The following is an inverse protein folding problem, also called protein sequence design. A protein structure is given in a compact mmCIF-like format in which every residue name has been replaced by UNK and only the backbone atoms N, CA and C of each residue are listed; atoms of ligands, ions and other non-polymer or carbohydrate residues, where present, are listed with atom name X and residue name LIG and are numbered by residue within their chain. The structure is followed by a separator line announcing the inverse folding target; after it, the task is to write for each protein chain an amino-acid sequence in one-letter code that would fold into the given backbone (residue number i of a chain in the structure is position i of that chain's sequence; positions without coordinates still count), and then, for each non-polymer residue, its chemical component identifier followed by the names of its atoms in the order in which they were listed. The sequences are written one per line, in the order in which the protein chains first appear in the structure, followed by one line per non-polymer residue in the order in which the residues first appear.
data_IF_389029109695
#
_entry.id   IF_389029109695
#
_cell.length_a   1.000
_cell.length_b   1.000
_cell.length_c   1.000
_cell.angle_alpha   90.00
_cell.angle_beta   90.00
_cell.angle_gamma   90.00
#
_symmetry.space_group_name_H-M   'P 1'
#
loop_
_entity.id
_entity.type
_entity.pdbx_description
1 polymer ?
#
# COMPACT_ATOMS: atom_id res chain seq x y z
N UNK A 1 -34.65 -6.29 2.02
CA UNK A 1 -34.13 -7.21 1.08
C UNK A 1 -33.24 -6.34 -0.15
N UNK A 2 -32.15 -6.24 -0.14
CA UNK A 2 -30.98 -5.59 -0.93
C UNK A 2 -30.54 -5.80 -1.91
N UNK A 3 -31.14 -5.12 -2.96
CA UNK A 3 -30.51 -5.68 -4.35
C UNK A 3 -29.28 -4.96 -4.59
N UNK A 4 -28.54 -6.06 -4.52
CA UNK A 4 -27.26 -5.81 -5.18
C UNK A 4 -27.27 -6.07 -6.88
N UNK A 5 -26.58 -5.00 -7.69
CA UNK A 5 -26.79 -5.04 -8.80
C UNK A 5 -25.26 -5.02 -9.15
N UNK A 6 -24.95 -6.33 -9.96
CA UNK A 6 -23.53 -6.58 -10.04
C UNK A 6 -22.68 -5.53 -11.41
N UNK A 7 -23.13 -4.49 -11.58
CA UNK A 7 -22.94 -3.69 -12.50
C UNK A 7 -21.82 -2.47 -12.73
N UNK A 8 -20.94 -2.15 -11.79
CA UNK A 8 -20.25 -1.12 -11.48
C UNK A 8 -19.01 -1.28 -10.18
N UNK A 9 -19.33 -2.45 -9.60
CA UNK A 9 -17.93 -2.60 -8.37
C UNK A 9 -16.60 -2.95 -9.19
N UNK A 10 -16.33 -2.20 -10.41
CA UNK A 10 -14.63 -2.03 -10.54
C UNK A 10 -14.44 -0.33 -10.36
N UNK A 11 -13.19 -0.17 -9.31
CA UNK A 11 -12.70 0.75 -9.63
C UNK A 11 -12.37 1.74 -8.73
N UNK A 12 -12.63 1.12 -7.42
CA UNK A 12 -12.62 2.18 -5.94
C UNK A 12 -12.01 1.13 -4.83
N UNK A 13 -11.17 0.11 -5.26
CA UNK A 13 -10.56 -0.70 -4.35
C UNK A 13 -9.16 -0.10 -3.95
N UNK A 14 -9.24 0.92 -4.36
CA UNK A 14 -8.28 1.72 -3.85
C UNK A 14 -8.13 2.16 -1.88
N UNK A 15 -7.51 1.74 -1.76
CA UNK A 15 -6.87 2.32 -0.21
C UNK A 15 -8.15 1.82 0.85
N UNK A 16 -8.85 0.27 1.12
CA UNK A 16 -9.62 0.14 2.03
C UNK A 16 -9.00 -0.10 3.16
N UNK A 17 -7.82 0.31 3.98
CA UNK A 17 -6.71 0.41 4.72
C UNK A 17 -7.55 -0.29 5.89
N UNK A 18 -8.27 -1.31 6.25
CA UNK A 18 -8.66 -1.88 7.41
C UNK A 18 -8.29 -1.53 8.34
N UNK A 19 -9.37 -0.69 9.53
CA UNK A 19 -8.75 -0.65 10.74
C UNK A 19 -8.08 -1.56 11.20
N UNK A 20 -6.84 -1.47 11.92
CA UNK A 20 -6.21 -2.28 12.69
C UNK A 20 -6.98 -2.63 13.85
N UNK A 21 -7.12 -4.20 14.48
CA UNK A 21 -7.13 -4.74 15.40
C UNK A 21 -7.05 -3.66 17.25
N UNK A 22 -7.76 -3.30 18.26
CA UNK A 22 -7.41 -2.75 19.15
C UNK A 22 -5.71 -2.74 19.37
N UNK A 23 -5.05 -4.04 19.59
CA UNK A 23 -3.46 -4.32 19.69
C UNK A 23 -3.02 -3.58 18.58
N UNK A 24 -2.90 -3.57 17.29
CA UNK A 24 -2.32 -2.53 16.48
C UNK A 24 -2.89 -1.46 16.20
N UNK A 25 -3.97 -0.58 16.92
CA UNK A 25 -4.07 0.52 16.62
C UNK A 25 -2.80 1.25 16.70
N UNK A 26 -2.10 1.28 17.58
CA UNK A 26 -0.45 1.71 17.57
C UNK A 26 0.28 2.17 16.44
N UNK A 27 -0.21 0.67 15.22
CA UNK A 27 0.17 0.76 14.30
C UNK A 27 -0.26 1.86 12.88
N UNK A 28 -1.43 1.59 13.41
CA UNK A 28 -2.30 2.92 12.62
C UNK A 28 -1.56 3.60 11.37
N UNK A 29 -0.61 4.60 12.12
CA UNK A 29 0.15 5.64 11.40
C UNK A 29 1.19 4.99 10.55
N UNK A 30 1.91 3.56 10.48
CA UNK A 30 2.44 3.07 9.86
C UNK A 30 1.87 2.21 8.51
N UNK A 31 0.91 1.95 8.79
CA UNK A 31 -0.18 1.21 7.95
C UNK A 31 -0.32 2.27 6.87
N UNK A 32 -0.91 3.68 7.17
CA UNK A 32 -0.94 4.93 6.37
C UNK A 32 -0.14 5.08 5.55
N UNK A 33 1.43 5.00 5.41
CA UNK A 33 2.60 4.95 5.39
C UNK A 33 2.84 3.83 4.23
N UNK A 34 1.81 2.67 4.25
CA UNK A 34 2.85 1.47 3.71
C UNK A 34 2.35 1.11 2.32
N UNK A 35 1.52 2.07 1.66
CA UNK A 35 1.10 1.96 0.54
C UNK A 35 1.94 2.67 -0.49
N UNK A 36 3.12 4.00 0.21
CA UNK A 36 4.17 4.33 -0.48
C UNK A 36 5.36 3.52 -0.92
N UNK A 37 5.71 2.27 -0.17
CA UNK A 37 6.56 1.85 -0.26
C UNK A 37 7.13 1.22 -1.75
N UNK A 38 6.03 0.80 -2.57
CA UNK A 38 6.44 0.43 -4.24
C UNK A 38 6.98 1.03 -4.64
N UNK A 39 6.87 2.78 -4.54
CA UNK A 39 7.53 4.20 -4.84
C UNK A 39 8.84 3.96 -4.71
N UNK A 40 9.08 3.97 -3.28
CA UNK A 40 10.59 3.95 -2.53
C UNK A 40 11.48 2.76 -3.40
N UNK A 41 10.92 1.27 -3.96
CA UNK A 41 11.52 0.37 -4.30
C UNK A 41 12.22 0.87 -5.67
N UNK A 42 11.55 1.39 -6.91
CA UNK A 42 12.00 2.12 -7.80
C UNK A 42 13.73 3.39 -7.54
N UNK A 43 13.42 3.47 -6.66
CA UNK A 43 14.97 4.68 -6.37
C UNK A 43 15.74 3.93 -5.59
N UNK A 44 15.31 3.15 -5.04
CA UNK A 44 16.09 1.51 -4.22
C UNK A 44 16.86 0.87 -4.97
N UNK A 45 16.23 0.64 -6.06
CA UNK A 45 17.15 0.04 -7.08
C UNK A 45 18.41 0.69 -7.71
N UNK A 46 18.06 1.86 -7.86
CA UNK A 46 19.53 2.96 -8.18
C UNK A 46 20.19 3.13 -7.25
N UNK A 47 20.12 3.11 -5.95
CA UNK A 47 20.86 2.49 -4.54
C UNK A 47 21.90 1.87 -4.86
N UNK A 48 20.99 0.66 -4.73
CA UNK A 48 21.93 -0.42 -4.76
C UNK A 48 22.44 -0.79 -5.66
N UNK A 49 22.97 -0.22 -7.22
CA UNK A 49 23.79 -0.16 -8.59
C UNK A 49 24.38 1.47 -7.89
N UNK A 50 24.54 1.90 -7.47
CA UNK A 50 24.99 3.35 -7.08
C UNK A 50 26.27 2.39 -5.36
N UNK A 51 25.88 1.20 -5.09
CA UNK A 51 26.84 1.10 -3.96
C UNK A 51 27.80 0.14 -4.35
N UNK A 52 27.52 -0.64 -5.86
CA UNK A 52 27.92 -1.67 -6.11
C UNK A 52 29.00 -1.00 -7.46
N UNK A 53 28.66 0.41 -7.59
CA UNK A 53 29.56 1.39 -9.18
C UNK A 53 28.63 1.02 -9.97
N UNK A 54 27.71 0.52 -10.45
CA UNK A 54 27.25 0.58 -11.64
C UNK A 54 28.03 -0.41 -12.39
N UNK A 55 28.58 -1.75 -11.88
CA UNK A 55 28.73 -2.95 -12.68
C UNK A 55 28.33 -3.75 -13.22
#
# INVERSE_FOLDING_TARGET
MFDTYPGNTTFLSGTVLAKSPEAYAIFDPIVDIMPIIPLFLFPLAFVWQASVSFR
#
